data_IF_289412944050
#
_entry.id   IF_289412944050
#
_cell.length_a   1.000
_cell.length_b   1.000
_cell.length_c   1.000
_cell.angle_alpha   90.00
_cell.angle_beta   90.00
_cell.angle_gamma   90.00
#
_symmetry.space_group_name_H-M   'P 1'
#
loop_
_entity.id
_entity.type
_entity.pdbx_description
1 polymer ?
#
# COMPACT_ATOMS: atom_id res chain seq x y z
N UNK A 1 13.95 -40.14 31.64
CA UNK A 1 14.31 -38.80 31.15
C UNK A 1 14.00 -37.73 32.26
N UNK A 2 14.95 -37.15 31.76
CA UNK A 2 15.88 -36.27 33.10
C UNK A 2 15.32 -34.99 32.95
N UNK A 3 14.19 -34.67 33.76
CA UNK A 3 13.18 -33.40 34.06
C UNK A 3 14.22 -31.95 33.90
N UNK A 4 15.47 -32.05 34.06
CA UNK A 4 16.19 -31.03 33.87
C UNK A 4 16.57 -30.73 32.53
N UNK A 5 16.52 -31.57 31.57
CA UNK A 5 16.75 -31.57 29.98
C UNK A 5 15.22 -31.29 29.17
N UNK A 6 14.39 -31.32 29.51
CA UNK A 6 12.73 -30.89 29.54
C UNK A 6 12.89 -29.51 29.60
N UNK A 7 13.03 -29.19 30.69
CA UNK A 7 13.03 -27.66 31.21
C UNK A 7 13.71 -27.07 30.30
N UNK A 8 15.33 -27.17 29.75
CA UNK A 8 16.37 -26.58 28.78
C UNK A 8 15.86 -26.42 28.09
N UNK A 9 15.54 -27.68 27.09
CA UNK A 9 14.26 -27.87 25.59
C UNK A 9 13.40 -26.90 25.57
N UNK A 10 12.19 -27.02 26.79
CA UNK A 10 11.51 -25.64 26.77
C UNK A 10 11.90 -24.27 26.36
N UNK A 11 12.63 -23.86 27.52
CA UNK A 11 13.88 -22.27 27.48
C UNK A 11 14.17 -22.19 25.99
N UNK A 12 15.10 -23.08 25.42
CA UNK A 12 15.45 -22.94 24.28
C UNK A 12 14.19 -22.58 23.06
N UNK A 13 13.31 -23.79 22.82
CA UNK A 13 11.99 -23.39 22.36
C UNK A 13 12.06 -21.83 22.35
N UNK A 14 11.35 -21.92 23.84
CA UNK A 14 11.05 -20.07 23.78
C UNK A 14 11.90 -19.19 23.79
N UNK A 15 12.86 -19.31 23.52
CA UNK A 15 13.93 -18.64 22.80
C UNK A 15 13.99 -18.15 21.69
N UNK A 16 13.76 -19.34 20.95
CA UNK A 16 13.67 -19.15 19.21
C UNK A 16 12.40 -18.47 19.04
N UNK A 17 11.18 -18.39 19.72
CA UNK A 17 10.09 -17.89 19.13
C UNK A 17 10.16 -16.81 19.46
N UNK A 18 10.75 -15.96 20.32
CA UNK A 18 10.71 -14.96 20.88
C UNK A 18 12.12 -14.19 19.87
N UNK A 19 12.63 -15.00 18.83
CA UNK A 19 13.67 -14.06 17.86
C UNK A 19 12.71 -13.79 16.74
N UNK A 20 11.83 -14.60 16.65
CA UNK A 20 11.02 -14.32 15.24
C UNK A 20 10.03 -12.94 15.32
N UNK A 21 10.25 -12.16 15.90
CA UNK A 21 9.21 -11.00 16.21
C UNK A 21 9.42 -9.46 15.02
N UNK A 22 10.53 -9.00 14.42
CA UNK A 22 11.06 -8.19 13.79
C UNK A 22 12.01 -8.46 12.85
N UNK A 23 11.24 -8.81 11.21
CA UNK A 23 11.84 -9.04 9.99
C UNK A 23 12.67 -8.33 9.80
N UNK A 24 12.00 -6.85 9.86
CA UNK A 24 13.19 -5.52 9.32
C UNK A 24 13.24 -4.75 10.59
N UNK A 25 14.30 -4.22 10.47
CA UNK A 25 15.06 -3.00 11.50
C UNK A 25 14.09 -2.27 11.23
N UNK A 26 13.84 -1.66 12.68
CA UNK A 26 12.72 -0.20 12.42
C UNK A 26 12.89 0.93 12.12
N UNK A 27 14.45 1.09 11.43
CA UNK A 27 14.85 1.82 10.37
C UNK A 27 14.24 1.48 9.06
N UNK A 28 14.68 0.40 8.40
CA UNK A 28 14.28 -0.20 7.42
C UNK A 28 12.50 -0.05 7.39
N UNK A 29 12.10 -0.56 8.33
CA UNK A 29 10.59 -0.56 8.23
C UNK A 29 9.81 1.11 8.06
N UNK A 30 10.37 2.04 8.80
CA UNK A 30 10.19 3.11 8.79
C UNK A 30 9.97 3.81 7.82
N UNK A 31 11.35 3.43 6.91
CA UNK A 31 11.93 4.17 5.26
C UNK A 31 10.93 3.93 4.42
N UNK A 32 10.46 1.91 4.41
CA UNK A 32 9.58 1.74 3.27
C UNK A 32 7.93 2.44 3.73
N UNK A 33 7.80 2.56 4.97
CA UNK A 33 6.77 3.46 5.25
C UNK A 33 6.44 4.14 4.23
N UNK A 34 7.82 5.29 4.82
CA UNK A 34 7.49 7.13 4.37
C UNK A 34 7.44 6.51 3.17
N UNK A 35 8.10 5.62 2.28
CA UNK A 35 8.59 5.94 0.79
C UNK A 35 6.65 5.36 0.16
N UNK A 36 6.46 4.41 0.91
CA UNK A 36 4.62 3.91 0.50
C UNK A 36 3.42 5.38 0.40
N UNK A 37 3.67 5.80 1.31
CA UNK A 37 3.16 6.63 2.41
C UNK A 37 3.21 8.09 1.64
N UNK A 38 4.53 8.47 1.29
CA UNK A 38 4.74 9.97 0.36
C UNK A 38 4.41 9.54 -0.94
N UNK A 39 4.59 8.36 -1.98
CA UNK A 39 3.78 7.71 -3.00
C UNK A 39 2.72 8.02 -3.16
N UNK A 40 1.70 7.49 -2.11
CA UNK A 40 0.49 8.07 -1.96
C UNK A 40 0.29 9.40 -1.66
N UNK A 41 0.36 10.08 -1.10
CA UNK A 41 0.01 11.71 -1.21
C UNK A 41 0.64 11.63 -2.50
N UNK A 42 1.36 12.21 -2.85
CA UNK A 42 1.30 12.22 -3.95
C UNK A 42 1.01 12.19 -5.52
N UNK A 43 0.18 11.20 -5.16
CA UNK A 43 -1.17 11.06 -6.35
C UNK A 43 -1.97 10.87 -5.79
N UNK A 44 -2.35 11.19 -4.58
CA UNK A 44 -3.92 12.13 -3.76
C UNK A 44 -3.55 13.62 -4.91
N UNK A 45 -2.94 14.26 -4.10
CA UNK A 45 -2.73 15.67 -4.32
C UNK A 45 -2.80 16.00 -6.31
N UNK A 46 -2.15 14.84 -6.95
CA UNK A 46 -1.80 14.61 -8.21
C UNK A 46 -3.63 14.73 -8.56
N UNK A 47 -4.15 13.38 -7.93
CA UNK A 47 -5.81 13.28 -8.46
C UNK A 47 -6.91 14.51 -8.01
N UNK A 48 -6.41 14.91 -7.06
CA UNK A 48 -7.23 16.56 -6.24
C UNK A 48 -7.20 17.53 -7.44
N UNK A 49 -6.07 17.44 -7.80
CA UNK A 49 -5.75 18.94 -8.50
C UNK A 49 -6.39 18.94 -10.01
N UNK A 50 -6.28 17.68 -10.43
CA UNK A 50 -6.67 17.07 -11.50
C UNK A 50 -8.22 17.13 -11.66
N UNK A 51 -8.85 16.93 -10.51
CA UNK A 51 -10.35 16.66 -10.37
C UNK A 51 -10.86 17.63 -10.25
N UNK A 52 -10.24 18.72 -9.65
CA UNK A 52 -10.96 19.96 -9.53
C UNK A 52 -10.72 20.89 -10.74
N UNK A 53 -9.79 21.01 -11.83
CA UNK A 53 -9.71 20.95 -12.97
C UNK A 53 -10.58 20.97 -14.34
N UNK A 54 -11.03 19.44 -13.79
CA UNK A 54 -11.91 18.86 -14.35
C UNK A 54 -13.64 19.27 -14.46
N UNK A 55 -13.76 19.81 -12.98
CA UNK A 55 -15.02 20.36 -12.65
C UNK A 55 -15.31 21.71 -13.68
N UNK A 56 -13.83 22.32 -13.73
CA UNK A 56 -13.87 23.88 -13.92
C UNK A 56 -13.88 23.90 -15.33
N UNK A 57 -13.10 23.04 -16.05
CA UNK A 57 -13.09 22.94 -17.77
C UNK A 57 -12.63 21.49 -18.53
N UNK A 58 -12.81 21.33 -19.56
CA UNK A 58 -12.09 20.35 -20.37
C UNK A 58 -10.60 20.10 -20.00
N UNK A 59 -10.31 19.21 -19.32
CA UNK A 59 -8.62 18.71 -19.63
C UNK A 59 -8.40 18.72 -20.67
N UNK A 60 -6.86 18.63 -21.09
CA UNK A 60 -6.33 18.77 -22.50
C UNK A 60 -5.88 17.31 -21.81
N UNK A 61 -5.17 16.69 -22.99
CA UNK A 61 -4.85 14.78 -23.20
C UNK A 61 -3.95 14.85 -22.42
N UNK A 62 -2.97 15.67 -21.75
CA UNK A 62 -1.72 15.27 -20.92
C UNK A 62 -2.26 15.61 -19.80
N UNK A 63 -3.18 15.96 -19.45
CA UNK A 63 -3.87 16.00 -18.27
C UNK A 63 -4.75 15.47 -17.54
N UNK A 64 -5.60 14.55 -18.92
CA UNK A 64 -6.59 13.51 -18.84
C UNK A 64 -5.46 12.31 -18.36
N UNK A 65 -4.45 12.47 -19.10
CA UNK A 65 -3.69 10.80 -18.72
C UNK A 65 -2.67 11.24 -17.45
N UNK A 66 -2.56 12.21 -17.11
CA UNK A 66 -1.80 12.39 -15.70
C UNK A 66 -3.27 12.20 -14.43
N UNK A 67 -4.32 12.89 -14.97
CA UNK A 67 -5.46 12.55 -13.84
C UNK A 67 -5.82 10.62 -13.65
N UNK A 68 -5.63 10.18 -15.23
CA UNK A 68 -5.78 8.59 -15.38
C UNK A 68 -4.27 8.04 -14.61
N UNK A 69 -2.75 8.45 -14.74
CA UNK A 69 -2.16 7.98 -13.82
C UNK A 69 -2.02 7.68 -12.08
N UNK A 70 -2.70 8.86 -12.15
CA UNK A 70 -2.80 9.30 -10.67
C UNK A 70 -3.80 8.29 -9.73
N UNK A 71 -4.74 7.86 -10.58
CA UNK A 71 -6.06 6.83 -10.13
C UNK A 71 -4.97 5.63 -10.20
N UNK A 72 -4.27 4.83 -11.67
CA UNK A 72 -3.60 3.54 -11.30
C UNK A 72 -2.20 3.96 -10.28
N UNK A 73 -1.84 4.91 -10.03
CA UNK A 73 -0.83 5.13 -9.02
C UNK A 73 -1.46 4.82 -7.82
N UNK A 74 -2.18 5.49 -7.37
CA UNK A 74 -3.31 5.13 -5.83
C UNK A 74 -3.87 3.80 -5.87
N UNK A 75 -4.40 2.93 -7.18
CA UNK A 75 -4.67 1.76 -6.91
C UNK A 75 -3.50 1.08 -6.66
N UNK A 76 -2.92 0.90 -7.61
CA UNK A 76 -1.37 0.32 -6.60
C UNK A 76 -1.04 0.61 -5.79
N UNK A 77 -0.04 1.66 -4.94
CA UNK A 77 0.48 2.05 -3.66
C UNK A 77 -0.80 1.58 -2.85
N UNK A 78 -1.73 1.42 -2.77
CA UNK A 78 -2.77 1.44 -2.06
C UNK A 78 -2.58 -0.32 -1.93
N UNK A 79 -2.38 -1.22 -2.66
CA UNK A 79 -2.03 -2.65 -3.02
C UNK A 79 -0.65 -2.97 -1.99
N UNK A 80 0.40 -2.22 -2.65
CA UNK A 80 1.38 -2.00 -2.04
C UNK A 80 1.57 -2.06 -0.18
N UNK A 81 0.42 -1.02 -0.25
CA UNK A 81 0.42 -0.23 1.69
C UNK A 81 -0.05 -1.20 2.31
N UNK A 82 -1.24 -1.86 1.98
CA UNK A 82 -2.18 -3.27 2.45
C UNK A 82 -0.99 -4.26 2.54
N UNK A 83 -0.24 -4.48 1.45
CA UNK A 83 0.57 -5.84 1.46
C UNK A 83 1.81 -5.45 2.34
N UNK A 84 2.61 -4.52 2.65
CA UNK A 84 3.57 -3.93 3.62
C UNK A 84 2.78 -4.27 5.09
N UNK A 85 1.69 -3.61 5.34
CA UNK A 85 0.71 -3.74 6.50
C UNK A 85 0.33 -5.35 7.11
N UNK A 86 0.11 -6.15 5.62
CA UNK A 86 0.52 -7.52 6.74
C UNK A 86 1.73 -8.22 6.59
N UNK A 87 2.31 -7.74 6.04
CA UNK A 87 3.45 -8.20 5.54
C UNK A 87 4.46 -7.95 7.20
N UNK A 88 4.32 -6.88 7.74
CA UNK A 88 4.90 -5.98 9.30
C UNK A 88 3.71 -5.76 10.29
N UNK A 89 2.82 -6.31 10.30
CA UNK A 89 1.56 -6.39 11.26
C UNK A 89 1.64 -5.86 12.62
N UNK A 90 2.72 -6.77 13.45
CA UNK A 90 3.11 -6.64 14.44
C UNK A 90 3.66 -5.05 14.39
N UNK A 91 4.83 -4.98 13.30
CA UNK A 91 5.36 -3.54 13.69
C UNK A 91 4.70 -2.16 13.13
N UNK A 92 3.29 -2.90 12.45
CA UNK A 92 2.28 -1.41 12.12
C UNK A 92 1.85 -1.14 13.16
N UNK A 93 1.55 -2.19 14.26
CA UNK A 93 0.94 -1.50 15.69
C UNK A 93 1.55 -0.53 15.98
N UNK A 94 2.95 -0.12 15.79
CA UNK A 94 3.32 1.11 16.44
C UNK A 94 2.86 2.44 15.62
N UNK A 95 2.67 1.84 14.45
CA UNK A 95 1.69 3.41 13.59
C UNK A 95 0.65 3.46 13.28
N UNK A 96 -0.71 2.28 13.88
CA UNK A 96 -1.78 2.38 13.56
C UNK A 96 -2.49 1.50 14.84
N UNK A 97 -2.37 1.98 15.90
CA UNK A 97 -3.08 1.37 17.39
C UNK A 97 -4.57 0.79 17.19
N UNK A 98 -5.23 1.69 16.58
CA UNK A 98 -6.27 1.67 16.40
C UNK A 98 -6.91 0.35 15.77
N UNK A 99 -5.83 -0.43 14.54
CA UNK A 99 -6.13 -1.32 13.90
C UNK A 99 -5.99 -2.49 14.66
N UNK A 100 -7.02 -3.12 15.25
CA UNK A 100 -6.40 -4.32 16.01
C UNK A 100 -6.33 -5.72 15.28
N UNK A 101 -6.59 -5.69 14.70
CA UNK A 101 -7.13 -7.13 13.31
C UNK A 101 -6.64 -6.78 11.82
N UNK A 102 -5.61 -8.00 11.42
CA UNK A 102 -5.52 -7.82 9.75
C UNK A 102 -6.55 -7.65 9.25
N UNK A 103 -8.11 -8.28 9.75
CA UNK A 103 -8.76 -8.38 9.12
C UNK A 103 -9.55 -7.16 8.84
N UNK A 104 -9.46 -6.49 10.25
CA UNK A 104 -10.28 -5.04 10.18
C UNK A 104 -9.42 -3.68 9.18
N UNK A 105 -8.02 -4.43 9.12
CA UNK A 105 -7.49 -3.43 8.53
C UNK A 105 -6.77 -3.50 6.89
N UNK A 106 -7.39 -4.65 6.67
CA UNK A 106 -7.74 -5.14 5.11
C UNK A 106 -9.20 -4.83 4.65
N UNK A 107 -9.91 -4.60 5.59
CA UNK A 107 -11.03 -4.31 4.96
C UNK A 107 -11.44 -2.53 5.53
N UNK A 108 -10.62 -2.20 5.71
CA UNK A 108 -10.56 -0.74 5.33
C UNK A 108 -9.62 -0.37 4.18
N UNK A 109 -8.51 -1.05 4.04
CA UNK A 109 -7.92 -0.75 2.83
C UNK A 109 -8.58 -0.99 1.67
N UNK A 110 -9.74 -2.44 1.82
CA UNK A 110 -10.35 -2.50 0.51
C UNK A 110 -11.18 -1.51 0.19
N UNK A 111 -12.46 -1.24 1.27
CA UNK A 111 -13.09 -0.16 1.27
C UNK A 111 -12.21 1.20 0.65
N UNK A 112 -11.51 1.60 0.96
CA UNK A 112 -10.64 3.02 0.08
C UNK A 112 -10.40 2.71 -0.70
N UNK A 113 -9.73 1.77 -1.37
CA UNK A 113 -9.05 1.39 -2.56
C UNK A 113 -10.26 0.82 -3.58
N UNK A 114 -11.29 0.65 -3.35
CA UNK A 114 -11.92 -0.11 -4.14
C UNK A 114 -12.65 0.93 -5.39
N UNK A 115 -12.70 1.84 -4.63
CA UNK A 115 -13.22 3.04 -5.93
C UNK A 115 -12.02 3.34 -7.19
N UNK A 116 -10.96 3.68 -6.63
CA UNK A 116 -9.85 3.64 -7.53
C UNK A 116 -9.81 2.14 -8.26
N UNK A 117 -9.82 1.34 -7.62
CA UNK A 117 -9.57 -0.35 -8.68
C UNK A 117 -10.52 -0.41 -9.49
N UNK A 118 -11.87 0.20 -9.26
CA UNK A 118 -13.13 0.10 -10.26
C UNK A 118 -13.08 1.09 -11.22
N UNK A 119 -12.14 2.55 -11.33
CA UNK A 119 -12.42 3.44 -12.42
C UNK A 119 -10.61 2.81 -12.98
N UNK A 120 -9.83 1.98 -12.28
CA UNK A 120 -8.42 1.13 -13.09
C UNK A 120 -9.80 0.08 -13.83
N UNK A 121 -10.21 -0.44 -13.27
CA UNK A 121 -10.85 -1.61 -14.36
C UNK A 121 -11.54 -1.33 -15.57
N UNK A 122 -11.88 0.25 -15.79
CA UNK A 122 -12.82 1.02 -16.82
C UNK A 122 -11.70 1.27 -17.67
N UNK A 123 -10.90 1.83 -17.35
CA UNK A 123 -9.56 2.37 -18.18
C UNK A 123 -8.96 1.02 -19.16
N UNK A 124 -9.32 -0.59 -19.15
CA UNK A 124 -9.10 -1.73 -19.51
C UNK A 124 -9.32 -1.34 -21.12
N UNK A 125 -8.70 -1.82 -21.82
CA UNK A 125 -8.88 -1.81 -23.94
C UNK A 125 -8.60 -0.06 -24.08
N UNK A 126 -8.27 1.16 -23.11
CA UNK A 126 -8.56 2.73 -23.77
C UNK A 126 -6.99 2.85 -23.60
N UNK A 127 -6.40 3.51 -24.38
CA UNK A 127 -5.26 4.49 -24.35
C UNK A 127 -5.07 4.90 -23.19
N UNK A 128 -5.96 5.15 -21.91
CA UNK A 128 -5.68 5.29 -20.73
C UNK A 128 -5.26 3.79 -20.06
N UNK A 129 -5.21 2.91 -20.23
CA UNK A 129 -5.23 1.50 -19.78
C UNK A 129 -4.12 1.32 -18.62
N UNK A 130 -4.06 1.42 -17.57
CA UNK A 130 -3.27 0.86 -16.28
C UNK A 130 -2.17 0.28 -16.64
N UNK A 131 -0.38 0.85 -16.70
CA UNK A 131 0.29 0.34 -17.31
C UNK A 131 0.94 -0.21 -18.78
N UNK A 132 -0.10 0.52 -19.48
CA UNK A 132 0.04 0.87 -20.90
C UNK A 132 0.02 2.77 -21.28
N UNK A 133 0.06 3.60 -20.18
CA UNK A 133 -0.06 5.15 -20.64
C UNK A 133 1.57 5.18 -20.27
N UNK A 134 2.02 5.32 -21.72
CA UNK A 134 3.29 5.75 -22.17
C UNK A 134 2.87 7.60 -23.07
N UNK A 135 3.44 8.45 -22.35
CA UNK A 135 3.48 9.51 -23.25
C UNK A 135 4.33 9.36 -24.76
N UNK A 136 5.70 9.12 -24.34
CA UNK A 136 5.80 8.70 -25.58
C UNK A 136 5.61 7.68 -26.69
N UNK A 137 4.07 7.09 -26.48
CA UNK A 137 3.60 6.30 -27.07
C UNK A 137 2.57 6.92 -28.23
N UNK A 138 2.26 7.98 -27.67
CA UNK A 138 0.81 9.03 -27.92
C UNK A 138 1.05 9.95 -28.93
N UNK A 139 2.27 10.39 -28.87
CA UNK A 139 3.04 11.27 -29.88
C UNK A 139 3.90 10.64 -30.87
#
# INVERSE_FOLDING_TARGET
MNMKLHLAISLLILGLVSSQAYPKSKLEFLTEANELFNARVEAINRFQTLGILSEERQLNFKEQLELTNSVCNLANVNEQIKKFYNDNFEQSQELAKEKTTREQMNLEFEKENQSYLDIAKQLTGTPYECGKQNYKKLL
#
